data_IF_067290393598
#
_entry.id   IF_067290393598
#
_cell.length_a   1.000
_cell.length_b   1.000
_cell.length_c   1.000
_cell.angle_alpha   90.00
_cell.angle_beta   90.00
_cell.angle_gamma   90.00
#
_symmetry.space_group_name_H-M   'P 1'
#
loop_
_entity.id
_entity.type
_entity.pdbx_description
1 polymer ?
#
# COMPACT_ATOMS: atom_id res chain seq x y z
N UNK A 1 -24.21 4.72 -28.10
CA UNK A 1 -22.74 4.62 -28.02
C UNK A 1 -22.73 3.92 -26.12
N UNK A 2 -22.05 2.89 -25.89
CA UNK A 2 -22.25 1.93 -25.19
C UNK A 2 -21.10 3.17 -23.84
N UNK A 3 -21.85 3.85 -22.66
CA UNK A 3 -21.58 4.72 -22.19
C UNK A 3 -20.04 4.52 -20.90
N UNK A 4 -19.44 5.35 -20.85
CA UNK A 4 -17.51 5.11 -20.68
C UNK A 4 -17.44 4.97 -19.25
N UNK A 5 -17.17 4.17 -19.29
CA UNK A 5 -17.06 3.13 -17.50
C UNK A 5 -16.05 3.96 -16.33
N UNK A 6 -16.31 4.73 -15.35
CA UNK A 6 -15.66 5.93 -14.40
C UNK A 6 -15.34 4.97 -13.17
N UNK A 7 -14.01 5.17 -13.19
CA UNK A 7 -13.34 4.79 -11.77
C UNK A 7 -12.64 5.62 -11.91
N UNK A 8 -12.10 5.97 -10.21
CA UNK A 8 -11.47 6.60 -9.44
C UNK A 8 -10.16 6.50 -8.57
N UNK A 9 -9.85 7.23 -7.98
CA UNK A 9 -8.97 7.41 -6.40
C UNK A 9 -9.03 8.86 -5.82
N UNK A 10 -9.56 7.88 -4.69
CA UNK A 10 -10.26 8.91 -3.88
C UNK A 10 -8.84 9.29 -2.43
N UNK A 11 -8.25 10.47 -1.90
CA UNK A 11 -7.51 10.81 -1.13
C UNK A 11 -7.59 12.31 -0.78
N UNK A 12 -6.60 12.86 0.24
CA UNK A 12 -5.47 13.81 0.33
C UNK A 12 -4.60 14.15 1.50
N UNK A 13 -3.91 14.53 0.51
CA UNK A 13 -3.38 14.52 -0.80
C UNK A 13 -3.74 13.55 -1.56
N UNK A 14 -3.55 13.54 -2.97
CA UNK A 14 -3.83 13.07 -3.84
C UNK A 14 -2.97 13.37 -5.07
N UNK A 15 -2.82 14.61 -5.64
CA UNK A 15 -2.15 15.13 -6.60
C UNK A 15 -0.85 13.89 -7.35
N UNK A 16 0.04 13.45 -6.40
CA UNK A 16 0.72 12.64 -7.15
C UNK A 16 0.55 10.99 -7.27
N UNK A 17 -0.70 10.97 -7.22
CA UNK A 17 -1.05 9.31 -7.62
C UNK A 17 -1.12 9.02 -8.61
N UNK A 18 -0.01 8.40 -8.99
CA UNK A 18 0.31 7.27 -10.34
C UNK A 18 -1.40 6.51 -11.03
N UNK A 19 -2.29 6.03 -10.15
CA UNK A 19 -2.98 5.30 -10.34
C UNK A 19 -3.84 5.62 -11.41
N UNK A 20 -4.51 6.97 -12.11
CA UNK A 20 -4.89 6.98 -13.36
C UNK A 20 -4.16 6.50 -14.77
N UNK A 21 -2.77 6.72 -14.44
CA UNK A 21 -1.78 6.69 -15.47
C UNK A 21 -1.87 4.82 -15.79
N UNK A 22 -1.54 4.45 -14.56
CA UNK A 22 -1.39 2.58 -14.52
C UNK A 22 -2.72 2.18 -15.17
N UNK A 23 -3.89 2.24 -14.07
CA UNK A 23 -5.01 2.35 -14.95
C UNK A 23 -5.82 2.68 -16.10
N UNK A 24 -5.43 3.88 -16.73
CA UNK A 24 -5.91 3.95 -17.82
C UNK A 24 -4.84 3.13 -19.27
N UNK A 25 -3.74 3.06 -18.72
CA UNK A 25 -2.87 2.29 -19.55
C UNK A 25 -3.89 0.98 -20.03
N UNK A 26 -4.01 0.10 -18.77
CA UNK A 26 -4.65 -0.98 -19.17
C UNK A 26 -5.79 -1.04 -19.43
N UNK A 27 -6.94 -0.21 -18.67
CA UNK A 27 -7.84 -0.02 -19.70
C UNK A 27 -7.62 -0.45 -21.30
N UNK A 28 -6.72 1.03 -21.89
CA UNK A 28 -6.82 1.33 -23.24
C UNK A 28 -5.91 -0.38 -23.71
N UNK A 29 -5.01 -0.67 -23.42
CA UNK A 29 -4.51 -2.31 -23.52
C UNK A 29 -5.42 -3.15 -23.73
N UNK A 30 -6.48 -3.21 -22.71
CA UNK A 30 -7.39 -4.63 -23.05
C UNK A 30 -8.76 -3.97 -23.29
N UNK A 31 -8.47 -2.67 -24.22
CA UNK A 31 -10.10 -2.41 -24.99
C UNK A 31 -11.37 -2.30 -24.51
N UNK A 32 -11.05 -1.48 -22.84
CA UNK A 32 -12.00 -1.37 -22.49
C UNK A 32 -12.52 0.12 -22.33
N UNK A 33 -13.85 0.16 -22.86
CA UNK A 33 -14.05 1.84 -22.51
C UNK A 33 -14.27 2.25 -21.11
N UNK A 34 -13.13 3.04 -20.28
CA UNK A 34 -13.18 3.59 -19.44
C UNK A 34 -12.25 4.80 -18.92
N UNK A 35 -12.86 5.20 -18.18
CA UNK A 35 -11.38 6.08 -17.67
C UNK A 35 -11.85 6.18 -15.91
N UNK A 36 -9.97 6.48 -15.85
CA UNK A 36 -9.37 6.44 -14.86
C UNK A 36 -8.91 7.92 -13.86
N UNK A 37 -9.97 8.68 -13.35
CA UNK A 37 -9.28 9.85 -12.42
C UNK A 37 -9.27 10.06 -10.99
N UNK A 38 -8.42 11.10 -10.66
CA UNK A 38 -7.80 11.40 -9.05
C UNK A 38 -9.03 12.70 -8.95
N UNK A 39 -9.62 12.16 -7.61
CA UNK A 39 -10.40 13.14 -6.89
C UNK A 39 -9.80 13.63 -5.53
N UNK A 40 -9.82 14.56 -5.26
CA UNK A 40 -9.08 15.09 -3.94
C UNK A 40 -10.42 15.32 -3.21
N UNK A 41 -11.15 14.82 -1.64
CA UNK A 41 -11.88 14.65 -1.22
C UNK A 41 -11.74 15.30 0.03
N UNK A 42 -12.33 15.57 0.91
CA UNK A 42 -12.66 15.78 2.47
C UNK A 42 -13.36 14.59 2.74
N UNK A 43 -13.34 14.55 4.26
CA UNK A 43 -14.41 13.21 5.58
C UNK A 43 -15.73 13.67 4.70
N UNK A 44 -16.07 14.35 4.32
CA UNK A 44 -18.05 14.77 4.53
C UNK A 44 -18.55 13.92 3.23
N UNK A 45 -17.36 14.31 1.99
CA UNK A 45 -17.90 13.65 0.65
C UNK A 45 -17.49 12.34 0.42
N UNK A 46 -17.30 11.66 1.48
CA UNK A 46 -17.17 10.25 1.30
C UNK A 46 -18.37 9.75 1.13
N UNK A 47 -19.74 9.91 1.72
CA UNK A 47 -21.02 9.47 1.57
C UNK A 47 -21.15 9.57 0.35
N UNK A 48 -21.41 10.73 -0.34
CA UNK A 48 -21.71 11.18 -1.25
C UNK A 48 -21.17 10.28 -2.55
N UNK A 49 -19.53 10.41 -2.62
CA UNK A 49 -19.06 9.24 -3.66
C UNK A 49 -19.24 7.91 -3.68
N UNK A 50 -19.99 7.50 -2.22
CA UNK A 50 -20.33 6.02 -2.55
C UNK A 50 -21.51 6.01 -3.16
N UNK A 51 -22.52 6.70 -2.71
CA UNK A 51 -23.46 6.76 -3.17
C UNK A 51 -23.93 6.75 -5.05
N UNK A 52 -22.69 7.48 -5.28
CA UNK A 52 -22.86 7.67 -6.68
C UNK A 52 -22.13 6.31 -7.74
N UNK A 53 -21.10 5.38 -6.78
CA UNK A 53 -21.23 3.83 -6.79
C UNK A 53 -22.45 2.89 -6.83
N UNK A 54 -23.39 3.54 -5.77
CA UNK A 54 -24.89 2.85 -5.55
C UNK A 54 -25.45 3.23 -6.52
N UNK A 55 -25.83 3.99 -7.37
CA UNK A 55 -26.21 4.80 -8.45
C UNK A 55 -25.72 4.34 -10.37
N UNK A 56 -24.58 3.56 -9.81
CA UNK A 56 -23.77 2.75 -11.12
C UNK A 56 -23.11 4.28 -11.77
N UNK A 57 -23.20 5.06 -11.25
CA UNK A 57 -22.53 6.29 -11.95
C UNK A 57 -20.68 6.49 -12.00
N UNK A 58 -20.31 5.44 -10.98
CA UNK A 58 -19.39 5.12 -10.70
C UNK A 58 -18.99 3.80 -10.61
N UNK A 59 -18.27 3.06 -11.07
CA UNK A 59 -17.93 1.43 -11.38
C UNK A 59 -17.27 0.66 -10.19
N UNK A 60 -16.35 1.87 -9.70
CA UNK A 60 -15.64 1.46 -8.54
C UNK A 60 -14.19 2.22 -8.77
N UNK A 61 -13.85 2.14 -7.03
CA UNK A 61 -12.96 3.74 -6.43
C UNK A 61 -12.23 3.11 -5.81
N UNK A 62 -10.34 3.37 -5.85
CA UNK A 62 -9.64 3.08 -5.45
C UNK A 62 -9.96 4.52 -3.90
N UNK A 63 -9.19 3.72 -2.64
CA UNK A 63 -9.21 4.27 -1.46
C UNK A 63 -7.79 4.34 -0.57
N UNK A 64 -6.91 6.03 -1.17
CA UNK A 64 -5.74 6.17 -0.31
C UNK A 64 -5.82 7.02 1.31
N UNK A 65 -5.05 7.22 1.58
CA UNK A 65 -4.81 8.47 3.00
C UNK A 65 -5.49 9.55 2.74
N UNK A 66 -6.93 10.21 3.44
CA UNK A 66 -6.61 9.33 4.94
C UNK A 66 -7.78 8.19 5.19
N UNK A 67 -8.31 7.93 4.11
CA UNK A 67 -9.58 7.39 4.20
C UNK A 67 -10.07 5.77 4.60
N UNK A 68 -8.67 5.13 4.62
CA UNK A 68 -8.82 3.55 4.19
C UNK A 68 -9.77 2.58 4.99
N UNK A 69 -9.85 3.38 6.76
CA UNK A 69 -10.34 3.29 7.75
C UNK A 69 -11.36 3.65 7.73
N UNK A 70 -11.68 5.29 7.18
CA UNK A 70 -12.59 6.02 7.55
C UNK A 70 -13.93 5.87 6.76
N UNK A 71 -13.77 4.99 5.34
CA UNK A 71 -15.20 4.39 4.40
C UNK A 71 -15.79 3.21 4.91
N UNK A 72 -15.12 2.61 6.28
CA UNK A 72 -15.69 0.81 6.58
C UNK A 72 -16.95 1.15 6.77
N UNK A 73 -17.36 2.32 7.95
CA UNK A 73 -18.75 2.48 8.64
C UNK A 73 -19.53 2.95 7.26
N UNK A 74 -19.62 2.92 5.83
CA UNK A 74 -20.31 3.46 4.72
C UNK A 74 -20.38 2.03 4.00
N UNK A 75 -19.86 0.97 3.93
CA UNK A 75 -20.07 -0.17 3.23
C UNK A 75 -20.97 -1.48 4.03
N UNK A 76 -21.47 -1.97 2.81
CA UNK A 76 -22.30 -3.22 3.30
C UNK A 76 -21.73 -4.25 4.08
N UNK A 77 -20.47 -4.29 3.12
CA UNK A 77 -19.48 -6.06 3.43
C UNK A 77 -18.21 -5.89 2.58
N UNK A 78 -17.09 -6.48 3.94
CA UNK A 78 -15.91 -6.53 4.02
C UNK A 78 -15.82 -7.20 3.30
N UNK A 79 -15.31 -7.65 2.38
CA UNK A 79 -14.70 -8.81 1.33
C UNK A 79 -12.47 -8.92 1.85
N UNK A 80 -12.58 -10.43 1.21
CA UNK A 80 -11.14 -10.42 1.44
C UNK A 80 -10.16 -10.09 2.36
N UNK A 81 -8.98 -9.06 2.38
CA UNK A 81 -8.21 -8.54 3.49
C UNK A 81 -8.78 -7.66 4.36
N UNK A 82 -9.63 -6.62 3.56
CA UNK A 82 -10.16 -5.90 4.58
C UNK A 82 -10.94 -6.25 5.65
N UNK A 83 -11.12 -7.93 6.00
CA UNK A 83 -12.03 -7.71 7.14
C UNK A 83 -10.70 -8.14 8.38
N UNK A 84 -9.65 -8.51 7.87
CA UNK A 84 -8.58 -8.76 9.23
C UNK A 84 -7.81 -7.40 9.31
N UNK A 85 -7.85 -6.75 8.14
CA UNK A 85 -6.90 -5.36 7.88
C UNK A 85 -7.78 -4.30 8.69
N UNK A 86 -8.79 -4.40 8.72
CA UNK A 86 -9.94 -3.52 9.01
C UNK A 86 -9.54 -2.06 7.93
N UNK A 87 -8.84 -2.48 6.78
CA UNK A 87 -8.39 -1.30 6.01
C UNK A 87 -8.82 -1.60 4.80
N UNK A 88 -9.87 -0.59 4.00
CA UNK A 88 -10.02 -0.89 2.27
C UNK A 88 -9.20 0.03 1.73
N UNK A 89 -8.80 -0.44 0.85
CA UNK A 89 -8.00 0.14 -0.40
C UNK A 89 -8.88 0.21 -1.87
N UNK A 90 -10.13 -0.59 -2.08
CA UNK A 90 -11.01 -1.02 -2.77
C UNK A 90 -12.55 -0.90 -3.21
N UNK A 91 -13.46 -0.19 -3.39
CA UNK A 91 -14.75 -0.19 -3.38
C UNK A 91 -15.51 -0.63 -4.63
N UNK A 92 -16.36 -1.45 -4.86
CA UNK A 92 -17.00 -1.65 -6.01
C UNK A 92 -18.66 -2.10 -5.65
N UNK A 93 -19.58 -1.93 -6.30
CA UNK A 93 -20.95 -2.50 -6.24
C UNK A 93 -20.72 -4.53 -6.37
N UNK A 94 -21.48 -4.95 -5.80
CA UNK A 94 -22.19 -6.53 -6.23
C UNK A 94 -23.10 -6.84 -5.73
N UNK A 95 -24.15 -7.50 -6.22
CA UNK A 95 -25.36 -7.53 -5.88
C UNK A 95 -25.83 -6.32 -5.22
N UNK A 96 -26.05 -5.23 -6.04
CA UNK A 96 -26.48 -4.06 -5.17
C UNK A 96 -26.03 -3.72 -3.76
N UNK A 97 -24.92 -4.03 -3.06
CA UNK A 97 -24.14 -4.03 -2.05
C UNK A 97 -22.93 -3.58 -2.50
N UNK A 98 -21.96 -2.09 -1.38
CA UNK A 98 -21.20 -2.13 -0.89
C UNK A 98 -20.10 -2.85 -1.02
N UNK A 99 -18.90 -3.19 -1.72
CA UNK A 99 -18.14 -4.27 -1.25
C UNK A 99 -17.02 -3.42 -0.82
N UNK A 100 -16.04 -3.34 0.16
CA UNK A 100 -14.68 -2.98 0.28
C UNK A 100 -13.83 -4.38 0.53
N UNK A 101 -12.53 -4.10 -0.36
CA UNK A 101 -11.50 -5.00 -0.14
C UNK A 101 -10.21 -4.04 -0.05
N UNK A 102 -9.46 -4.91 0.60
CA UNK A 102 -8.22 -4.65 0.63
C UNK A 102 -7.04 -5.75 -0.24
N UNK A 103 -6.62 -4.62 -1.61
CA UNK A 103 -5.56 -5.26 -2.29
C UNK A 103 -4.21 -4.75 -1.87
N UNK A 104 -3.87 -4.02 -1.06
CA UNK A 104 -2.19 -3.52 -0.64
C UNK A 104 -1.69 -4.98 -0.06
N UNK A 105 -2.68 -5.79 0.28
CA UNK A 105 -1.70 -7.04 1.19
C UNK A 105 -0.92 -8.04 -0.32
N UNK A 106 -2.45 -8.11 -1.39
CA UNK A 106 -1.85 -8.63 -2.23
C UNK A 106 -0.51 -7.86 -3.29
N UNK A 107 -0.57 -6.54 -2.90
CA UNK A 107 0.67 -5.64 -3.53
C UNK A 107 1.95 -6.01 -2.85
N UNK A 108 1.80 -6.00 -1.74
CA UNK A 108 3.11 -6.52 -0.60
C UNK A 108 3.86 -7.67 -1.13
N UNK A 109 2.71 -8.56 -1.11
CA UNK A 109 3.09 -10.09 -0.78
C UNK A 109 3.73 -10.49 -2.36
N UNK A 110 3.12 -10.10 -3.43
CA UNK A 110 3.42 -10.06 -4.97
C UNK A 110 4.40 -9.12 -5.26
N UNK A 111 4.39 -8.12 -5.03
CA UNK A 111 5.20 -7.11 -5.32
C UNK A 111 6.73 -7.11 -5.28
N UNK A 112 6.80 -7.47 -3.64
CA UNK A 112 8.21 -7.46 -2.75
C UNK A 112 8.35 -8.99 -2.31
N UNK A 113 6.71 -9.34 -1.29
CA UNK A 113 7.59 -10.69 -0.38
C UNK A 113 7.81 -12.04 -1.29
N UNK A 114 7.39 -11.60 -2.13
CA UNK A 114 8.37 -12.91 -3.76
C UNK A 114 9.27 -12.79 -4.15
N UNK A 115 9.98 -11.84 -4.43
CA UNK A 115 11.49 -11.40 -4.55
C UNK A 115 12.14 -11.90 -3.74
N UNK A 116 11.85 -11.66 -2.52
CA UNK A 116 12.65 -12.27 -0.97
C UNK A 116 12.86 -13.71 -1.37
N UNK A 117 14.13 -14.64 -1.63
CA UNK A 117 14.29 -15.69 -0.86
C UNK A 117 14.82 -15.90 0.02
N UNK A 118 15.17 -15.31 0.72
CA UNK A 118 15.84 -15.89 2.04
C UNK A 118 14.09 -15.89 3.07
N UNK A 119 14.82 -16.80 4.21
CA UNK A 119 13.89 -16.89 5.02
C UNK A 119 13.58 -15.76 5.92
N UNK A 120 12.41 -15.15 6.30
CA UNK A 120 12.13 -14.00 7.20
C UNK A 120 11.93 -14.88 8.42
N UNK A 121 12.31 -14.72 9.99
CA UNK A 121 11.91 -14.92 10.95
C UNK A 121 11.40 -13.58 11.92
N UNK A 122 12.27 -12.94 11.50
CA UNK A 122 11.94 -11.44 12.32
C UNK A 122 12.00 -10.28 11.20
N UNK A 123 10.73 -9.34 11.47
CA UNK A 123 10.69 -8.27 10.66
C UNK A 123 10.70 -7.14 11.79
N UNK A 124 11.09 -5.92 10.91
CA UNK A 124 11.06 -4.61 11.63
C UNK A 124 10.27 -3.67 10.71
N UNK A 125 8.95 -2.93 11.89
CA UNK A 125 8.47 -1.60 10.93
C UNK A 125 8.48 -0.23 11.31
N UNK A 126 8.72 0.53 10.73
CA UNK A 126 8.66 1.84 10.86
C UNK A 126 7.92 2.65 10.91
N UNK A 127 6.32 3.27 11.25
CA UNK A 127 5.57 3.64 11.12
C UNK A 127 4.01 2.78 11.17
N UNK A 128 3.03 3.43 11.75
CA UNK A 128 1.41 3.14 12.30
C UNK A 128 0.25 3.57 11.45
N UNK A 129 0.72 3.64 9.75
CA UNK A 129 -0.63 4.64 9.18
C UNK A 129 -1.74 3.74 8.55
N UNK A 130 -2.29 3.95 7.50
CA UNK A 130 -3.39 2.96 6.64
C UNK A 130 -3.31 2.08 6.65
N UNK A 131 -2.02 1.64 5.68
CA UNK A 131 -1.26 0.77 5.56
C UNK A 131 -0.62 -0.74 6.13
N UNK A 132 -0.15 -0.55 7.30
CA UNK A 132 0.41 -0.99 8.22
C UNK A 132 -0.21 -1.95 8.54
N UNK A 133 -1.30 -2.10 8.81
CA UNK A 133 -2.51 -3.47 9.19
C UNK A 133 -2.37 -4.59 7.73
N UNK A 134 -2.03 -3.85 6.32
CA UNK A 134 -1.94 -4.73 5.25
C UNK A 134 -0.34 -5.57 5.31
N UNK A 135 0.78 -4.62 5.47
CA UNK A 135 2.29 -5.65 5.66
C UNK A 135 2.17 -6.35 6.53
N UNK A 136 1.91 -5.75 7.87
CA UNK A 136 1.47 -7.02 8.74
C UNK A 136 0.69 -8.57 8.02
N UNK A 137 -0.03 -8.19 7.69
CA UNK A 137 -0.93 -9.52 7.41
C UNK A 137 -0.73 -10.24 6.16
N UNK A 138 0.22 -9.42 5.41
CA UNK A 138 1.11 -10.00 4.51
C UNK A 138 2.65 -10.80 4.58
N UNK A 139 2.92 -10.35 6.01
CA UNK A 139 3.86 -10.97 6.64
C UNK A 139 3.90 -12.17 7.12
N UNK A 140 2.65 -11.93 7.87
CA UNK A 140 2.00 -12.88 8.71
C UNK A 140 2.07 -14.23 7.94
N UNK A 141 1.15 -13.88 6.62
CA UNK A 141 0.85 -14.86 5.45
C UNK A 141 1.88 -15.78 5.01
N UNK A 142 3.29 -14.62 5.09
CA UNK A 142 4.43 -15.43 4.65
C UNK A 142 5.03 -16.22 5.59
N UNK A 143 4.70 -16.62 7.22
CA UNK A 143 5.26 -17.15 7.84
C UNK A 143 5.78 -16.01 8.49
N UNK A 144 6.13 -15.01 8.96
CA UNK A 144 6.51 -14.41 9.74
C UNK A 144 6.31 -14.05 10.93
N UNK A 145 6.54 -14.61 12.14
CA UNK A 145 5.96 -14.54 13.64
C UNK A 145 5.90 -13.50 14.51
N UNK A 146 7.57 -12.64 14.34
CA UNK A 146 8.22 -12.00 14.80
C UNK A 146 8.16 -10.68 14.48
N UNK A 147 7.47 -9.47 14.62
CA UNK A 147 7.46 -8.55 13.86
C UNK A 147 7.35 -7.36 14.86
N UNK A 148 8.70 -6.49 15.01
CA UNK A 148 8.76 -5.53 15.99
C UNK A 148 8.13 -3.84 15.35
N UNK A 149 7.95 -3.25 15.84
CA UNK A 149 6.99 -2.39 15.09
C UNK A 149 7.09 -0.44 16.17
N UNK A 150 8.08 0.40 15.92
CA UNK A 150 8.21 1.89 16.06
C UNK A 150 7.43 2.77 15.30
N UNK A 151 6.78 3.76 16.24
CA UNK A 151 6.13 4.87 15.50
C UNK A 151 6.22 6.38 15.92
N UNK A 152 6.17 7.09 15.78
CA UNK A 152 5.98 8.76 16.68
C UNK A 152 4.99 8.58 18.08
N UNK A 153 3.67 8.09 17.47
CA UNK A 153 2.68 7.82 18.47
C UNK A 153 2.31 6.68 18.75
N UNK A 154 3.13 6.16 19.94
CA UNK A 154 2.90 4.77 20.45
C UNK A 154 1.79 4.55 20.79
N UNK A 155 0.69 5.03 21.28
CA UNK A 155 -0.89 4.39 21.64
C UNK A 155 -1.54 3.67 20.22
N UNK A 156 -0.86 4.58 18.67
CA UNK A 156 -0.84 3.71 17.72
C UNK A 156 -0.60 1.84 17.80
N UNK A 157 0.51 1.79 18.21
CA UNK A 157 1.13 0.34 18.05
C UNK A 157 0.61 -0.22 19.50
N UNK A 158 -0.17 0.11 20.44
CA UNK A 158 -0.95 -0.54 21.05
C UNK A 158 -2.39 -0.98 20.43
N UNK A 159 -3.18 -0.22 19.53
CA UNK A 159 -4.30 -1.07 18.84
C UNK A 159 -3.70 -2.37 17.24
N UNK A 160 -2.52 -2.01 17.52
CA UNK A 160 -1.82 -2.97 16.35
C UNK A 160 -1.63 -4.39 17.22
N UNK A 161 -0.85 -4.36 18.10
CA UNK A 161 -0.46 -5.17 18.86
C UNK A 161 -1.79 -5.90 19.72
N UNK A 162 -3.40 -5.21 20.05
CA UNK A 162 -4.52 -6.31 20.54
C UNK A 162 -5.17 -6.60 19.07
N UNK A 163 -4.96 -6.21 17.58
CA UNK A 163 -5.34 -6.42 16.40
C UNK A 163 -4.75 -7.90 16.02
N UNK A 164 -3.23 -7.95 16.34
CA UNK A 164 -2.40 -9.26 15.86
C UNK A 164 -1.69 -9.60 16.62
N UNK A 165 -2.54 -10.39 17.66
CA UNK A 165 -2.03 -10.94 18.96
C UNK A 165 -1.08 -11.75 19.11
N UNK A 166 0.01 -12.08 19.79
CA UNK A 166 1.05 -12.97 19.89
C UNK A 166 2.22 -11.98 18.59
N UNK A 167 1.88 -11.69 17.44
CA UNK A 167 2.62 -11.46 16.71
C UNK A 167 3.81 -10.06 16.73
N UNK A 168 2.99 -9.14 17.55
CA UNK A 168 3.48 -7.36 17.27
C UNK A 168 4.05 -7.59 18.63
N UNK A 169 5.49 -7.00 18.54
CA UNK A 169 6.53 -6.18 19.63
C UNK A 169 6.69 -4.45 19.38
N UNK A 170 5.86 -4.21 20.04
CA UNK A 170 6.02 -2.80 20.01
C UNK A 170 7.31 -2.03 20.43
N UNK A 171 8.07 -1.09 19.80
CA UNK A 171 9.18 -0.89 20.42
C UNK A 171 9.09 0.61 20.27
N UNK A 172 9.49 1.54 21.17
CA UNK A 172 10.00 3.05 21.87
C UNK A 172 10.95 3.61 20.59
N UNK A 173 10.41 4.54 20.09
CA UNK A 173 11.21 5.19 18.87
C UNK A 173 13.00 5.16 19.24
N UNK A 174 13.25 5.14 20.57
CA UNK A 174 14.65 5.80 20.94
C UNK A 174 15.20 4.12 21.31
N UNK A 175 14.49 3.00 21.71
CA UNK A 175 15.16 1.78 21.68
C UNK A 175 15.05 0.74 20.06
N UNK A 176 14.57 1.74 19.21
CA UNK A 176 14.28 0.69 18.03
C UNK A 176 16.28 -0.24 17.23
N UNK A 177 17.11 1.35 17.27
CA UNK A 177 17.98 0.57 16.92
C UNK A 177 18.62 -0.65 17.99
N UNK A 178 18.66 -0.59 19.06
CA UNK A 178 18.88 -2.53 19.89
C UNK A 178 18.22 -3.79 19.06
N UNK A 179 17.29 -3.64 18.62
CA UNK A 179 16.27 -4.20 18.37
C UNK A 179 16.08 -4.88 16.77
N UNK A 180 16.51 -3.75 15.86
CA UNK A 180 16.14 -3.79 15.07
C UNK A 180 17.73 -4.39 14.11
N UNK A 181 18.56 -4.85 14.91
CA UNK A 181 19.65 -5.51 14.43
C UNK A 181 19.35 -7.13 14.22
N UNK A 182 18.45 -7.71 14.80
CA UNK A 182 17.98 -8.94 14.76
C UNK A 182 17.07 -9.34 13.16
N UNK A 183 16.28 -8.01 12.52
CA UNK A 183 15.27 -8.04 12.08
C UNK A 183 16.12 -8.88 10.36
N UNK A 184 15.31 -9.84 9.61
CA UNK A 184 16.00 -9.90 8.15
C UNK A 184 14.93 -9.25 7.01
N UNK A 185 14.07 -8.11 7.70
CA UNK A 185 13.36 -7.44 6.70
C UNK A 185 13.34 -6.17 7.64
N UNK A 186 13.57 -5.00 6.87
CA UNK A 186 13.06 -3.23 7.28
C UNK A 186 12.39 -2.88 6.75
N UNK A 187 10.81 -2.45 7.13
CA UNK A 187 9.85 -1.59 6.00
C UNK A 187 9.65 -0.28 6.59
N UNK A 188 9.85 0.63 6.06
CA UNK A 188 9.52 2.16 6.41
C UNK A 188 8.08 1.73 5.58
N UNK A 189 7.01 2.02 6.32
CA UNK A 189 5.67 2.27 6.14
C UNK A 189 5.24 3.97 6.72
N UNK A 190 6.16 4.83 6.70
CA UNK A 190 5.23 6.03 6.72
C UNK A 190 5.24 6.73 5.32
N UNK A 191 5.06 8.42 5.34
CA UNK A 191 5.04 8.91 3.99
C UNK A 191 6.40 10.10 4.18
N UNK A 192 7.11 9.40 5.35
CA UNK A 192 9.00 9.64 5.55
C UNK A 192 9.30 9.75 3.67
N UNK A 193 10.30 10.55 3.29
CA UNK A 193 11.05 10.68 1.92
C UNK A 193 10.21 10.29 0.87
N UNK A 194 8.96 10.67 0.93
CA UNK A 194 7.94 10.71 -0.54
C UNK A 194 8.44 12.48 -0.51
N UNK A 195 7.73 12.45 -1.68
CA UNK A 195 7.91 14.18 -2.38
C UNK A 195 6.90 15.18 -1.64
N UNK A 196 8.11 15.67 -1.53
CA UNK A 196 7.55 17.20 -0.46
C UNK A 196 7.59 16.76 1.18
N UNK A 197 7.84 15.62 1.52
CA UNK A 197 8.04 14.97 2.69
C UNK A 197 9.55 15.12 3.25
N UNK A 198 10.04 15.10 4.94
CA UNK A 198 11.14 14.80 5.03
C UNK A 198 11.83 13.82 5.26
N UNK A 199 12.96 13.65 4.86
CA UNK A 199 13.59 12.48 4.52
C UNK A 199 13.57 11.37 5.84
N UNK A 200 13.10 10.31 5.72
CA UNK A 200 13.83 8.87 6.86
C UNK A 200 15.41 8.98 6.95
N UNK A 201 15.70 9.48 8.32
CA UNK A 201 16.94 9.11 7.79
C UNK A 201 17.00 7.60 8.98
N UNK A 202 17.75 7.45 8.98
CA UNK A 202 18.50 5.63 9.56
C UNK A 202 19.97 5.27 9.39
N UNK A 203 20.20 5.07 10.98
CA UNK A 203 21.55 4.84 10.79
C UNK A 203 21.53 2.69 9.92
N UNK A 204 21.91 2.30 9.34
CA UNK A 204 22.43 1.22 8.78
C UNK A 204 23.65 0.34 9.29
N UNK A 205 24.62 0.78 9.96
CA UNK A 205 25.79 0.53 11.02
C UNK A 205 25.49 -0.76 11.64
N UNK A 206 24.34 -0.11 12.45
CA UNK A 206 23.43 -1.23 13.31
C UNK A 206 22.93 -2.92 13.27
N UNK A 207 23.44 -2.78 11.36
CA UNK A 207 23.29 -4.59 11.21
C UNK A 207 24.70 -5.24 10.91
N UNK A 208 24.64 -5.85 11.50
CA UNK A 208 26.04 -7.07 11.03
C UNK A 208 25.97 -7.39 10.28
N UNK A 209 25.05 -8.33 9.49
CA UNK A 209 24.67 -8.88 7.93
C UNK A 209 23.71 -7.95 7.34
N UNK A 210 23.72 -8.39 6.22
CA UNK A 210 22.92 -7.79 4.98
C UNK A 210 21.19 -8.35 4.96
N UNK A 211 20.92 -7.68 5.06
CA UNK A 211 19.34 -7.35 5.24
C UNK A 211 18.51 -6.77 4.14
N UNK A 212 17.23 -7.08 3.81
CA UNK A 212 16.37 -6.86 3.02
C UNK A 212 15.66 -5.64 3.14
N UNK A 213 15.67 -4.29 2.74
CA UNK A 213 14.85 -2.57 3.07
C UNK A 213 14.22 -2.48 1.78
N UNK A 214 13.08 -2.25 2.53
CA UNK A 214 11.65 -2.07 1.50
C UNK A 214 11.27 -0.74 2.62
N UNK A 215 11.15 -0.11 1.13
CA UNK A 215 10.73 1.46 1.39
C UNK A 215 8.78 1.53 0.37
N UNK A 216 7.89 1.74 0.91
CA UNK A 216 6.60 1.52 0.66
C UNK A 216 6.48 2.76 -0.51
N UNK A 217 7.39 3.87 0.01
CA UNK A 217 6.90 5.36 -1.03
C UNK A 217 7.49 4.53 -2.40
N UNK A 218 7.18 5.21 -3.59
CA UNK A 218 7.34 4.75 -4.64
C UNK A 218 7.62 5.83 -5.53
N UNK A 219 7.58 7.22 -4.89
CA UNK A 219 8.03 8.20 -5.88
C UNK A 219 8.53 9.53 -4.70
N UNK A 220 9.91 9.67 -4.68
CA UNK A 220 10.32 9.23 -5.86
C UNK A 220 11.09 7.71 -5.12
N UNK A 221 10.74 6.70 -6.39
CA UNK A 221 11.56 5.54 -6.60
C UNK A 221 12.58 5.17 -5.68
N UNK A 222 13.99 5.83 -5.34
CA UNK A 222 15.03 5.83 -4.59
C UNK A 222 15.00 7.15 -3.56
N UNK A 223 14.41 6.75 -1.97
CA UNK A 223 14.20 7.54 -1.33
C UNK A 223 15.78 7.46 -0.62
N UNK A 224 15.83 8.59 0.12
CA UNK A 224 17.29 8.63 1.20
C UNK A 224 17.24 7.59 1.75
N UNK A 225 16.36 6.65 2.58
CA UNK A 225 16.22 5.90 3.15
C UNK A 225 16.86 4.33 2.35
N UNK A 226 16.13 4.01 1.12
CA UNK A 226 16.77 3.70 0.43
C UNK A 226 18.18 3.46 -0.47
N UNK A 227 18.42 4.71 -0.75
CA UNK A 227 19.77 5.67 -0.92
C UNK A 227 21.18 4.92 0.42
N UNK A 228 20.60 4.86 1.47
CA UNK A 228 21.72 4.39 2.31
C UNK A 228 21.46 3.37 3.22
N UNK A 229 20.67 2.68 2.81
CA UNK A 229 20.56 1.56 2.87
C UNK A 229 21.71 0.20 1.89
N UNK A 230 21.73 0.74 0.82
CA UNK A 230 22.03 0.41 -0.58
C UNK A 230 23.89 0.59 -0.49
N UNK A 231 23.88 1.97 0.18
CA UNK A 231 25.63 2.08 0.57
C UNK A 231 26.29 1.18 1.52
N UNK A 232 25.27 1.00 2.50
CA UNK A 232 25.48 -0.09 3.86
C UNK A 232 25.65 -1.45 3.44
N UNK A 233 25.54 -2.18 1.80
CA UNK A 233 25.06 -2.92 1.23
C UNK A 233 23.84 -3.98 1.59
N UNK A 234 23.00 -3.36 2.00
CA UNK A 234 21.48 -4.01 2.19
C UNK A 234 20.86 -4.27 0.71
N UNK A 235 19.80 -5.48 0.70
CA UNK A 235 19.42 -5.62 -0.43
C UNK A 235 17.76 -4.46 -0.10
N UNK A 236 17.68 -3.75 -1.57
CA UNK A 236 16.45 -2.78 -1.08
C UNK A 236 14.85 -3.16 -2.44
N UNK A 237 14.22 -2.52 -1.68
CA UNK A 237 13.05 -2.81 -2.29
C UNK A 237 11.79 -1.56 -2.76
N UNK A 238 11.78 -1.07 -3.83
CA UNK A 238 11.00 0.19 -3.22
C UNK A 238 9.03 -0.16 -3.89
N UNK A 239 8.36 0.47 -2.94
CA UNK A 239 7.49 1.01 -2.76
C UNK A 239 6.61 0.55 -4.79
N UNK A 240 7.10 0.82 -5.77
CA UNK A 240 6.63 1.00 -6.91
C UNK A 240 6.10 -0.67 -7.40
N UNK A 241 7.10 -1.58 -6.95
CA UNK A 241 5.84 -2.85 -7.32
C UNK A 241 4.82 -3.34 -6.61
N UNK A 242 4.92 -2.73 -4.95
CA UNK A 242 3.78 -2.88 -4.54
C UNK A 242 2.72 -2.45 -4.86
N UNK A 243 2.57 -0.87 -5.37
CA UNK A 243 2.03 0.28 -6.46
C UNK A 243 1.35 -0.61 -7.38
N UNK A 244 1.80 -1.33 -7.95
CA UNK A 244 1.32 -2.18 -9.40
C UNK A 244 0.65 -2.80 -9.11
N UNK A 245 0.92 -3.99 -8.16
CA UNK A 245 0.67 -5.51 -8.06
C UNK A 245 -1.08 -4.93 -7.32
N UNK A 246 -1.09 -4.22 -6.68
CA UNK A 246 -2.13 -3.58 -5.41
C UNK A 246 -2.81 -3.39 -6.63
N UNK A 247 -2.77 -2.19 -7.52
CA UNK A 247 -3.70 -1.78 -8.85
C UNK A 247 -3.97 -3.03 -9.80
N UNK A 248 -3.07 -4.05 -10.07
CA UNK A 248 -3.21 -5.03 -10.98
C UNK A 248 -4.38 -5.84 -10.38
N UNK A 249 -4.43 -6.17 -9.05
CA UNK A 249 -6.07 -6.81 -8.28
C UNK A 249 -6.45 -6.07 -8.34
N UNK A 250 -6.69 -4.57 -8.29
CA UNK A 250 -7.89 -3.90 -7.90
C UNK A 250 -8.59 -3.43 -9.52
N UNK A 251 -7.43 -3.56 -10.80
CA UNK A 251 -7.97 -3.75 -11.48
C UNK A 251 -9.31 -5.29 -11.99
N UNK A 252 -8.43 -6.67 -11.37
CA UNK A 252 -8.57 -7.99 -11.72
C UNK A 252 -10.29 -7.75 -10.79
N UNK A 253 -10.29 -7.10 -9.85
CA UNK A 253 -11.77 -7.10 -9.07
C UNK A 253 -12.56 -6.42 -10.04
N UNK A 254 -12.93 -4.89 -10.70
CA UNK A 254 -13.45 -4.98 -11.05
C UNK A 254 -14.20 -5.50 -12.43
N UNK A 255 -13.02 -6.24 -13.28
CA UNK A 255 -12.72 -5.81 -15.00
C UNK A 255 -12.76 -7.93 -14.70
N UNK A 256 -12.52 -8.46 -14.14
CA UNK A 256 -12.32 -9.93 -14.24
C UNK A 256 -11.47 -10.07 -15.42
N UNK A 257 -10.16 -9.11 -16.08
CA UNK A 257 -8.66 -9.52 -16.45
C UNK A 257 -8.03 -8.75 -15.77
N UNK A 258 -7.10 -9.61 -15.93
CA UNK A 258 -5.35 -9.76 -15.12
C UNK A 258 -4.78 -9.09 -16.17
N UNK A 259 -4.47 -8.05 -15.98
CA UNK A 259 -3.40 -7.21 -16.83
C UNK A 259 -2.04 -7.43 -16.59
N UNK A 260 -1.03 -7.66 -17.58
CA UNK A 260 0.39 -8.16 -17.42
C UNK A 260 0.82 -6.97 -16.65
N UNK A 261 1.64 -7.50 -16.20
CA UNK A 261 3.05 -6.36 -15.31
C UNK A 261 4.31 -6.86 -15.94
N UNK A 262 4.32 -5.91 -17.38
CA UNK A 262 5.23 -5.77 -17.98
C UNK A 262 6.48 -4.97 -17.85
N UNK A 263 7.80 -4.55 -18.56
CA UNK A 263 8.95 -3.87 -18.46
C UNK A 263 8.10 -2.14 -18.95
N UNK A 264 7.22 -2.53 -19.76
CA UNK A 264 6.28 -0.89 -20.26
C UNK A 264 5.93 -0.43 -19.66
N UNK A 265 4.94 -1.07 -18.51
CA UNK A 265 4.91 -0.63 -16.93
C UNK A 265 5.33 0.16 -16.08
N UNK A 266 6.35 -0.61 -16.47
CA UNK A 266 7.47 0.32 -15.08
C UNK A 266 8.66 1.51 -15.81
N UNK A 267 8.63 1.54 -17.16
CA UNK A 267 9.28 2.15 -17.91
C UNK A 267 7.74 3.97 -17.85
N UNK A 268 7.09 3.29 -18.11
CA UNK A 268 5.94 4.62 -18.14
C UNK A 268 6.01 5.22 -16.77
N UNK A 269 5.85 4.23 -15.77
CA UNK A 269 5.42 4.98 -14.69
C UNK A 269 6.75 5.57 -13.88
N UNK A 270 8.00 5.22 -14.07
CA UNK A 270 9.56 5.77 -14.05
C UNK A 270 10.12 7.26 -14.74
N UNK A 271 9.32 6.97 -16.21
CA UNK A 271 9.52 8.40 -16.97
C UNK A 271 8.59 9.69 -16.04
N UNK A 272 7.29 9.13 -15.49
CA UNK A 272 6.50 10.27 -14.67
C UNK A 272 6.96 10.38 -13.56
N UNK A 273 7.68 9.75 -12.23
CA UNK A 273 8.21 9.74 -11.28
C UNK A 273 9.51 10.61 -11.11
N UNK A 274 10.14 10.78 -12.62
CA UNK A 274 11.85 11.21 -13.02
C UNK A 274 11.32 12.64 -13.40
N UNK A 275 10.04 13.13 -14.46
CA UNK A 275 9.54 14.33 -14.84
C UNK A 275 8.99 15.07 -14.06
#
# INVERSE_FOLDING_TARGET
MKNKKKFLVIGNPIKHSLSPELHQYWFDKNKINSEYKKLKIDHRQIKEILNKIRKKQIEGINVTIPFKNRVIKYLDILEGDAKKTSSVNTIYLKKNKLIGDNTDVYGFAFGILKKIKTKIKAAGIIGAGGVTSSIILALIKKGVRKIYITNRTFSKLKVLKQKFKGMIFPIKWNDHLKVFNEVQILINVTSLGMQGQKDLKFDFSIFDRKINVVDIVYNPENTRFLKDARKNGHKIFSGLDMFIYQAQKAFYIWNKKKPKVTNVVYKKLRKIIND
#
